data_IF_781370253994
#
_entry.id   IF_781370253994
#
_cell.length_a   1.000
_cell.length_b   1.000
_cell.length_c   1.000
_cell.angle_alpha   90.00
_cell.angle_beta   90.00
_cell.angle_gamma   90.00
#
_symmetry.space_group_name_H-M   'P 1'
#
loop_
_entity.id
_entity.type
_entity.pdbx_description
1 polymer ?
#
# COMPACT_ATOMS: atom_id res chain seq x y z
N UNK A 1 -1.75 35.68 -6.75
CA UNK A 1 -1.26 34.48 -7.85
C UNK A 1 -0.57 32.89 -6.94
N UNK A 2 -1.31 32.33 -6.39
CA UNK A 2 -1.07 31.23 -5.71
C UNK A 2 -0.08 30.15 -6.42
N UNK A 3 0.79 30.12 -6.61
CA UNK A 3 1.91 29.24 -7.46
C UNK A 3 1.59 27.80 -7.71
N UNK A 4 2.13 27.34 -8.93
CA UNK A 4 1.77 25.78 -8.53
C UNK A 4 3.11 25.32 -7.76
N UNK A 5 2.37 24.10 -7.04
CA UNK A 5 3.33 22.83 -6.31
C UNK A 5 2.29 22.42 -5.05
N UNK A 6 1.60 21.10 -5.45
CA UNK A 6 1.08 20.35 -3.91
C UNK A 6 -0.45 21.31 -3.83
N UNK A 7 -1.01 21.33 -4.79
CA UNK A 7 -2.60 21.24 -4.57
C UNK A 7 -2.90 20.08 -4.07
N UNK A 8 -3.11 19.83 -2.77
CA UNK A 8 -3.82 18.88 -1.99
C UNK A 8 -5.41 18.20 -2.70
N UNK A 9 -5.02 16.91 -2.96
CA UNK A 9 -6.13 16.69 -4.20
C UNK A 9 -7.32 17.23 -3.50
N UNK A 10 -8.94 17.64 -4.59
CA UNK A 10 -9.65 17.67 -4.02
C UNK A 10 -10.44 17.19 -3.15
N UNK A 11 -11.35 17.34 -2.07
CA UNK A 11 -12.19 16.67 -0.86
C UNK A 11 -12.83 15.13 -1.80
N UNK A 12 -13.23 15.62 -2.94
CA UNK A 12 -13.75 14.60 -3.92
C UNK A 12 -11.96 13.41 -4.57
N UNK A 13 -11.35 14.07 -4.76
CA UNK A 13 -10.61 13.10 -5.30
C UNK A 13 -9.55 12.20 -4.02
N UNK A 14 -9.69 12.83 -3.17
CA UNK A 14 -9.06 12.00 -1.79
C UNK A 14 -10.57 11.13 -1.77
N UNK A 15 -11.94 11.25 -1.94
CA UNK A 15 -12.65 10.26 -1.69
C UNK A 15 -12.57 8.98 -2.72
N UNK A 16 -12.38 9.80 -3.88
CA UNK A 16 -11.78 8.60 -5.25
C UNK A 16 -10.71 7.72 -4.89
N UNK A 17 -9.76 8.51 -4.21
CA UNK A 17 -8.59 7.52 -3.82
C UNK A 17 -8.77 7.02 -2.74
N UNK A 18 -9.85 6.96 -1.61
CA UNK A 18 -10.13 5.93 -0.58
C UNK A 18 -10.73 4.84 -1.26
N UNK A 19 -11.61 4.89 -2.10
CA UNK A 19 -12.33 4.01 -2.19
C UNK A 19 -11.51 2.92 -3.69
N UNK A 20 -10.70 3.88 -3.93
CA UNK A 20 -9.50 2.76 -4.96
C UNK A 20 -8.34 1.89 -3.72
N UNK A 21 -7.92 2.59 -3.16
CA UNK A 21 -7.13 1.76 -2.02
C UNK A 21 -7.98 1.32 -1.17
N UNK A 22 -8.97 1.26 -0.91
CA UNK A 22 -10.04 0.07 -0.28
C UNK A 22 -9.95 -0.91 -1.19
N UNK A 23 -10.82 -0.87 -2.28
CA UNK A 23 -10.57 -1.45 -3.53
C UNK A 23 -9.29 -2.98 -3.82
N UNK A 24 -8.28 -1.96 -4.01
CA UNK A 24 -7.08 -2.53 -3.92
C UNK A 24 -6.49 -3.21 -2.58
N UNK A 25 -6.68 -2.52 -1.49
CA UNK A 25 -6.81 -3.27 -0.34
C UNK A 25 -7.23 -4.92 0.27
N UNK A 26 -8.98 -4.66 0.03
CA UNK A 26 -9.34 -5.91 -0.39
C UNK A 26 -9.07 -7.18 -1.35
N UNK A 27 -8.79 -6.81 -2.49
CA UNK A 27 -7.85 -7.62 -3.66
C UNK A 27 -6.97 -8.24 -2.49
N UNK A 28 -5.79 -7.81 -1.88
CA UNK A 28 -4.86 -7.63 -1.69
C UNK A 28 -4.72 -9.12 -0.34
N UNK A 29 -6.13 -8.80 0.24
CA UNK A 29 -6.29 -9.17 1.67
C UNK A 29 -6.53 -10.10 1.28
N UNK A 30 -7.42 -10.34 -0.11
CA UNK A 30 -7.78 -11.91 -0.34
C UNK A 30 -7.13 -12.74 -1.06
N UNK A 31 -6.00 -12.17 -1.77
CA UNK A 31 -4.73 -12.93 -2.31
C UNK A 31 -3.97 -13.26 -1.02
N UNK A 32 -4.08 -12.52 -0.01
CA UNK A 32 -3.09 -13.01 1.34
C UNK A 32 -1.94 -12.24 0.92
N UNK A 33 -1.92 -11.31 -0.14
CA UNK A 33 -0.35 -10.08 -0.52
C UNK A 33 -0.76 -9.04 0.43
N UNK A 34 0.39 -9.01 1.31
CA UNK A 34 1.18 -8.08 2.22
C UNK A 34 1.42 -7.19 1.71
N UNK A 35 2.59 -7.60 1.02
CA UNK A 35 3.65 -6.48 0.25
C UNK A 35 3.00 -6.48 -0.94
N UNK A 36 2.95 -5.17 -1.33
CA UNK A 36 2.71 -4.47 -3.08
C UNK A 36 3.85 -4.89 -4.08
N UNK A 37 4.88 -4.81 -4.09
CA UNK A 37 5.77 -5.05 -4.85
C UNK A 37 4.98 -6.77 -5.16
N UNK A 38 4.79 -7.93 -4.00
CA UNK A 38 4.33 -9.01 -4.42
C UNK A 38 3.51 -9.27 -5.43
N UNK A 39 2.61 -8.02 -5.47
CA UNK A 39 0.97 -8.23 -6.76
C UNK A 39 2.59 -7.95 -8.15
N UNK A 40 3.28 -6.91 -8.04
CA UNK A 40 4.22 -7.10 -9.73
C UNK A 40 4.95 -8.39 -9.48
N UNK A 41 5.50 -8.91 -8.26
CA UNK A 41 6.50 -10.11 -8.74
C UNK A 41 5.93 -11.54 -8.78
N UNK A 42 4.02 -11.32 -8.72
CA UNK A 42 3.10 -12.53 -8.53
C UNK A 42 2.30 -12.20 -9.63
N UNK A 43 1.67 -11.36 -10.45
CA UNK A 43 0.75 -11.28 -10.88
C UNK A 43 -0.15 -12.64 -11.57
N UNK A 44 0.47 -13.50 -11.24
CA UNK A 44 -0.79 -14.52 -11.50
C UNK A 44 -1.40 -15.14 -10.09
N UNK A 45 -1.20 -14.25 -9.24
CA UNK A 45 -1.60 -14.69 -7.63
C UNK A 45 -2.79 -13.56 -7.50
N UNK A 46 -2.58 -12.71 -8.78
CA UNK A 46 -4.19 -11.25 -7.94
C UNK A 46 -3.73 -10.36 -9.42
N UNK A 47 -4.03 -11.03 -10.13
CA UNK A 47 -4.02 -10.32 -12.28
C UNK A 47 -4.83 -9.56 -11.37
N UNK A 48 -6.26 -8.91 -11.34
CA UNK A 48 -7.23 -8.64 -10.45
C UNK A 48 -6.70 -7.28 -9.83
N UNK A 49 -5.74 -7.43 -8.60
CA UNK A 49 -5.07 -6.44 -7.56
C UNK A 49 -4.18 -5.64 -8.73
N UNK A 50 -3.84 -6.14 -9.31
CA UNK A 50 -2.42 -5.43 -10.46
C UNK A 50 -3.28 -4.08 -11.32
N UNK A 51 -4.53 -4.43 -12.24
CA UNK A 51 -5.18 -3.74 -12.67
C UNK A 51 -5.81 -2.48 -11.56
N UNK A 52 -6.09 -2.99 -10.28
CA UNK A 52 -6.93 -2.07 -9.61
C UNK A 52 -5.40 -0.92 -8.72
N UNK A 53 -4.28 -1.68 -8.62
CA UNK A 53 -3.02 -0.95 -8.34
C UNK A 53 -2.55 0.46 -9.88
N UNK A 54 -3.02 0.16 -10.54
CA UNK A 54 -3.00 0.77 -11.83
C UNK A 54 -3.91 2.10 -11.41
N UNK A 55 -5.28 1.71 -11.22
CA UNK A 55 -6.09 2.69 -11.31
C UNK A 55 -6.48 3.40 -9.84
N UNK A 56 -5.53 2.47 -8.94
CA UNK A 56 -4.92 3.50 -7.68
C UNK A 56 -4.11 4.53 -7.89
N UNK A 57 -2.96 4.46 -8.38
CA UNK A 57 -1.87 4.96 -9.21
C UNK A 57 -2.32 5.94 -9.87
N UNK A 58 -3.04 5.91 -10.76
CA UNK A 58 -3.81 7.38 -11.65
C UNK A 58 -4.60 8.04 -11.03
N UNK A 59 -5.57 7.20 -10.07
CA UNK A 59 -6.68 8.15 -9.53
C UNK A 59 -6.48 8.23 -8.22
N UNK A 60 -4.89 8.22 -7.35
CA UNK A 60 -4.69 8.52 -6.59
C UNK A 60 -3.35 9.25 -6.34
N UNK A 61 -2.75 10.12 -5.89
CA UNK A 61 -1.61 11.06 -5.75
C UNK A 61 -0.33 10.12 -5.59
N UNK A 62 0.43 9.99 -6.02
CA UNK A 62 1.70 9.29 -5.84
C UNK A 62 2.41 9.34 -4.78
N UNK A 63 2.35 10.28 -3.76
CA UNK A 63 2.94 10.51 -2.51
C UNK A 63 2.23 9.59 -1.45
N UNK A 64 0.24 9.44 -1.85
CA UNK A 64 -0.18 8.76 -1.18
C UNK A 64 0.09 7.50 -1.33
N UNK A 65 0.17 6.91 -2.27
CA UNK A 65 0.23 5.71 -2.85
C UNK A 65 1.80 4.96 -2.01
N UNK A 66 2.99 5.75 -2.41
CA UNK A 66 4.20 5.27 -2.02
C UNK A 66 3.98 5.45 -0.20
N UNK A 67 3.35 6.21 0.56
CA UNK A 67 3.52 6.18 1.63
C UNK A 67 2.00 4.93 2.27
N UNK A 68 1.24 4.82 1.61
CA UNK A 68 0.63 3.62 2.11
C UNK A 68 1.13 2.07 1.82
N UNK A 69 1.77 2.19 0.81
CA UNK A 69 3.21 1.18 0.36
C UNK A 69 4.01 0.67 1.25
N UNK A 70 5.04 2.10 1.48
CA UNK A 70 5.83 2.18 2.35
C UNK A 70 5.35 1.90 4.04
N UNK A 71 4.18 1.99 4.52
CA UNK A 71 3.63 1.66 5.51
C UNK A 71 3.44 0.02 5.43
N UNK A 72 2.79 -0.30 4.57
CA UNK A 72 2.45 -1.87 4.89
C UNK A 72 4.15 -2.91 5.04
N UNK A 73 4.69 -2.40 4.36
CA UNK A 73 6.60 -2.38 4.16
C UNK A 73 7.17 -2.40 5.55
N UNK A 74 6.74 -1.33 6.40
CA UNK A 74 7.10 -0.65 7.63
C UNK A 74 6.71 -1.51 8.48
N UNK A 75 5.13 -1.88 8.76
CA UNK A 75 4.74 -2.97 9.66
C UNK A 75 5.16 -4.18 9.78
N UNK A 76 5.46 -4.89 8.13
CA UNK A 76 5.85 -6.29 8.34
C UNK A 76 7.32 -6.32 9.01
N UNK A 77 8.37 -5.02 8.18
CA UNK A 77 9.41 -4.99 9.03
C UNK A 77 9.65 -4.84 10.35
N UNK A 78 8.67 -4.17 11.02
CA UNK A 78 9.05 -3.98 12.58
C UNK A 78 8.42 -5.27 13.21
N UNK A 79 7.14 -5.85 12.54
CA UNK A 79 7.23 -7.26 12.86
C UNK A 79 8.29 -8.17 12.95
N UNK A 80 8.64 -8.27 11.74
CA UNK A 80 9.94 -8.92 11.92
C UNK A 80 11.05 -9.17 12.74
N UNK A 81 11.39 -7.54 13.43
CA UNK A 81 12.01 -7.30 13.97
C UNK A 81 11.53 -7.48 15.27
N UNK A 82 10.46 -7.09 16.10
CA UNK A 82 9.79 -7.41 16.75
C UNK A 82 10.01 -9.30 17.30
N UNK A 83 9.77 -10.29 16.41
CA UNK A 83 9.88 -11.49 16.40
C UNK A 83 11.49 -12.12 16.75
N UNK A 84 12.32 -11.37 15.76
CA UNK A 84 13.52 -11.61 15.95
C UNK A 84 14.12 -11.21 17.70
N UNK A 85 13.74 -9.53 18.04
CA UNK A 85 14.29 -9.45 19.29
C UNK A 85 13.34 -10.22 20.45
N UNK A 86 12.15 -11.01 20.06
CA UNK A 86 11.85 -11.99 20.61
C UNK A 86 12.28 -13.54 21.01
N UNK A 87 12.30 -13.50 19.80
CA UNK A 87 13.63 -14.81 19.52
C UNK A 87 14.84 -14.56 20.22
N UNK A 88 15.26 -13.42 20.33
CA UNK A 88 16.60 -13.60 21.17
C UNK A 88 16.14 -13.42 22.61
N UNK A 89 15.49 -12.35 23.11
CA UNK A 89 15.03 -12.57 24.77
C UNK A 89 15.01 -13.70 25.45
N UNK A 90 14.22 -14.44 24.49
CA UNK A 90 13.69 -16.77 24.83
C UNK A 90 15.23 -16.94 25.64
N UNK A 91 16.35 -16.55 24.50
CA UNK A 91 17.42 -17.61 24.53
C UNK A 91 18.57 -17.28 25.42
N UNK A 92 17.97 -16.82 26.83
CA UNK A 92 18.78 -16.64 27.99
C UNK A 92 18.29 -17.46 29.58
#
# INVERSE_FOLDING_TARGET
MAESGSKPPSREERKRCWFLRDQYFQCLDRCNIRDPATVEKTPEKAPECLELKKNYEEGCMASWVEYFNKRRVLDMRQKEYLKFSEEQSGRK
#
